data_IF_902932443413
#
_entry.id   IF_902932443413
#
_cell.length_a   1.000
_cell.length_b   1.000
_cell.length_c   1.000
_cell.angle_alpha   90.00
_cell.angle_beta   90.00
_cell.angle_gamma   90.00
#
_symmetry.space_group_name_H-M   'P 1'
#
loop_
_entity.id
_entity.type
_entity.pdbx_description
1 polymer ?
#
# COMPACT_ATOMS: atom_id res chain seq x y z
N UNK A 1 -28.50 -6.17 16.57
CA UNK A 1 -27.06 -5.63 15.59
C UNK A 1 -26.31 -5.27 16.77
N UNK A 2 -26.73 -4.10 16.96
CA UNK A 2 -25.24 -3.25 18.10
C UNK A 2 -25.26 -3.92 19.27
N UNK A 3 -26.12 -4.80 19.94
CA UNK A 3 -26.72 -5.79 21.18
C UNK A 3 -25.21 -6.63 20.61
N UNK A 4 -25.47 -7.35 19.59
CA UNK A 4 -24.70 -8.29 19.27
C UNK A 4 -22.92 -7.85 19.56
N UNK A 5 -22.63 -6.48 18.53
CA UNK A 5 -21.22 -6.04 18.34
C UNK A 5 -20.98 -5.89 20.03
N UNK A 6 -22.13 -5.04 20.38
CA UNK A 6 -21.58 -4.39 22.06
C UNK A 6 -21.08 -5.55 22.58
N UNK A 7 -21.38 -6.87 23.23
CA UNK A 7 -21.73 -7.98 23.68
C UNK A 7 -20.24 -8.61 23.24
N UNK A 8 -19.69 -8.75 21.64
CA UNK A 8 -18.43 -8.84 20.73
C UNK A 8 -17.09 -7.98 21.53
N UNK A 9 -17.23 -6.76 21.86
CA UNK A 9 -16.40 -5.90 22.22
C UNK A 9 -16.57 -6.42 23.55
N UNK A 10 -17.27 -6.75 24.57
CA UNK A 10 -16.92 -7.19 25.78
C UNK A 10 -16.90 -6.10 26.94
N UNK A 11 -16.81 -4.73 26.92
CA UNK A 11 -16.69 -3.64 27.44
C UNK A 11 -17.73 -2.65 27.94
N UNK A 12 -17.79 -2.08 28.80
CA UNK A 12 -18.83 -1.23 29.76
C UNK A 12 -19.02 0.20 28.53
N UNK A 13 -19.88 0.58 28.08
CA UNK A 13 -20.76 1.67 27.29
C UNK A 13 -19.47 2.87 27.67
N UNK A 14 -19.34 3.42 29.27
CA UNK A 14 -18.79 4.62 29.51
C UNK A 14 -16.85 4.38 28.81
N UNK A 15 -16.32 2.74 29.29
CA UNK A 15 -14.89 2.44 28.97
C UNK A 15 -14.90 2.97 27.11
N UNK A 16 -16.10 2.13 26.46
CA UNK A 16 -16.04 2.02 24.53
C UNK A 16 -16.13 4.16 24.46
N UNK A 17 -16.53 4.76 24.69
CA UNK A 17 -17.16 5.99 24.56
C UNK A 17 -15.89 6.59 25.28
N UNK A 18 -14.96 6.41 26.69
CA UNK A 18 -14.05 7.47 26.69
C UNK A 18 -12.41 6.41 26.15
N UNK A 19 -12.69 5.49 25.23
CA UNK A 19 -11.34 5.28 24.45
C UNK A 19 -11.73 5.68 23.11
N UNK A 20 -12.49 6.07 22.62
CA UNK A 20 -12.93 6.99 21.35
C UNK A 20 -12.61 8.21 22.03
N UNK A 21 -12.94 8.79 22.84
CA UNK A 21 -12.34 10.28 23.24
C UNK A 21 -10.76 10.48 23.07
N UNK A 22 -10.28 8.99 24.04
CA UNK A 22 -8.96 9.38 24.41
C UNK A 22 -8.01 8.44 22.91
N UNK A 23 -8.35 8.05 22.16
CA UNK A 23 -7.49 7.47 21.33
C UNK A 23 -7.10 5.94 21.79
N UNK A 24 -7.48 5.76 23.10
CA UNK A 24 -7.22 3.96 23.59
C UNK A 24 -6.97 2.92 22.76
N UNK A 25 -5.82 2.61 21.75
CA UNK A 25 -5.94 1.78 20.66
C UNK A 25 -5.47 0.22 21.56
N UNK A 26 -5.62 0.28 22.71
CA UNK A 26 -5.19 -0.77 23.38
C UNK A 26 -6.73 -1.17 24.26
N UNK A 27 -7.53 -0.10 24.47
CA UNK A 27 -8.75 -0.37 24.73
C UNK A 27 -9.70 -0.92 23.51
N UNK A 28 -9.60 -0.32 21.97
CA UNK A 28 -10.78 -0.45 20.89
C UNK A 28 -9.44 -1.59 20.19
N UNK A 29 -10.12 -3.20 19.50
CA UNK A 29 -9.46 -3.31 18.13
C UNK A 29 -9.58 -2.86 17.03
N UNK A 30 -9.25 -2.84 16.24
CA UNK A 30 -9.74 -2.42 14.42
C UNK A 30 -10.60 -2.69 14.00
N UNK A 31 -10.89 -4.51 14.32
CA UNK A 31 -12.02 -5.47 14.07
C UNK A 31 -13.35 -4.78 14.85
N UNK A 32 -13.24 -3.97 16.01
CA UNK A 32 -14.64 -3.56 16.44
C UNK A 32 -14.85 -2.39 16.17
N UNK A 33 -13.83 -1.72 15.99
CA UNK A 33 -13.96 0.03 15.62
C UNK A 33 -14.62 -0.01 14.37
N UNK A 34 -13.96 -0.86 13.37
CA UNK A 34 -14.67 -1.07 11.83
C UNK A 34 -15.97 -1.54 11.79
N UNK A 35 -16.58 -2.76 12.88
CA UNK A 35 -17.68 -2.84 13.30
C UNK A 35 -18.62 -1.94 13.69
N UNK A 36 -18.33 -1.02 14.85
CA UNK A 36 -19.10 0.22 15.40
C UNK A 36 -19.25 1.10 14.40
N UNK A 37 -18.33 1.80 13.49
CA UNK A 37 -18.49 2.77 12.06
C UNK A 37 -19.62 2.38 11.44
N UNK A 38 -19.94 1.35 11.58
CA UNK A 38 -21.92 1.18 10.92
C UNK A 38 -23.08 1.48 11.60
N UNK A 39 -22.77 1.80 13.17
CA UNK A 39 -23.73 2.22 13.74
C UNK A 39 -23.72 3.59 14.39
N UNK A 40 -22.87 4.06 13.56
CA UNK A 40 -22.75 5.93 13.26
C UNK A 40 -24.62 6.34 13.54
N UNK A 41 -24.64 7.43 14.46
CA UNK A 41 -25.96 8.01 15.00
C UNK A 41 -26.12 8.49 13.73
N UNK A 42 -27.53 8.40 12.89
CA UNK A 42 -27.96 8.71 11.91
C UNK A 42 -28.72 10.21 12.44
N UNK A 43 -28.76 11.09 11.28
CA UNK A 43 -29.62 12.40 11.66
C UNK A 43 -30.88 11.86 11.89
N UNK A 44 -31.50 11.05 11.67
CA UNK A 44 -32.51 11.19 11.95
C UNK A 44 -32.48 10.82 13.50
N UNK A 45 -31.67 9.94 13.65
CA UNK A 45 -31.31 8.96 15.23
C UNK A 45 -31.04 10.25 16.24
N UNK A 46 -30.17 10.70 15.67
CA UNK A 46 -29.48 12.20 16.83
C UNK A 46 -31.07 13.05 16.92
N UNK A 47 -31.83 13.27 16.50
CA UNK A 47 -33.11 14.09 16.08
C UNK A 47 -33.78 13.97 17.11
N UNK A 48 -34.21 12.43 17.63
CA UNK A 48 -34.76 11.71 18.22
C UNK A 48 -34.65 11.44 19.33
N UNK A 49 -32.82 11.35 19.76
CA UNK A 49 -32.03 12.01 20.68
C UNK A 49 -32.54 12.98 21.48
N UNK A 50 -32.22 14.27 20.72
CA UNK A 50 -31.94 15.80 21.09
C UNK A 50 -34.02 15.90 21.53
N UNK A 51 -34.53 15.26 20.73
CA UNK A 51 -35.96 15.43 21.95
C UNK A 51 -35.99 15.12 22.82
N UNK A 52 -35.62 13.09 22.98
CA UNK A 52 -35.89 12.73 24.10
C UNK A 52 -35.37 13.14 25.54
N UNK A 53 -33.73 14.14 25.06
CA UNK A 53 -33.47 14.58 26.30
C UNK A 53 -33.63 16.27 26.48
N UNK A 54 -34.48 17.00 25.40
CA UNK A 54 -34.94 17.92 25.69
C UNK A 54 -36.68 17.66 26.59
N UNK A 55 -37.29 16.40 26.80
CA UNK A 55 -38.10 16.11 27.28
C UNK A 55 -37.56 15.76 28.44
N UNK A 56 -36.76 15.46 28.78
CA UNK A 56 -35.85 15.21 30.44
C UNK A 56 -36.94 13.41 31.16
N UNK A 57 -36.69 12.63 29.94
CA UNK A 57 -37.13 11.70 30.21
C UNK A 57 -35.77 10.56 30.96
N UNK A 58 -36.18 10.03 31.30
CA UNK A 58 -35.49 9.00 32.46
C UNK A 58 -34.90 8.04 31.28
N UNK A 59 -33.32 8.28 31.39
CA UNK A 59 -32.26 7.25 30.21
C UNK A 59 -32.76 5.66 31.12
N UNK A 60 -32.75 5.90 32.81
CA UNK A 60 -33.21 4.44 33.21
C UNK A 60 -34.14 3.34 32.56
N UNK A 61 -34.96 4.15 32.04
CA UNK A 61 -35.56 3.28 31.18
C UNK A 61 -35.77 2.91 30.03
N UNK A 62 -35.01 3.60 29.48
CA UNK A 62 -34.26 2.85 28.10
C UNK A 62 -33.48 1.94 27.80
N UNK A 63 -33.75 0.92 26.71
CA UNK A 63 -32.57 0.04 26.46
C UNK A 63 -31.12 0.55 26.47
N UNK A 64 -30.27 -0.76 26.74
CA UNK A 64 -28.88 -0.26 27.06
C UNK A 64 -28.16 -0.40 25.66
N UNK A 65 -28.97 -0.21 24.74
CA UNK A 65 -28.49 -0.28 22.95
C UNK A 65 -28.97 1.51 22.61
N UNK A 66 -30.22 1.83 23.35
CA UNK A 66 -30.71 3.04 23.14
C UNK A 66 -30.23 4.12 24.01
N UNK A 67 -29.26 3.78 25.69
CA UNK A 67 -28.52 4.00 26.39
C UNK A 67 -27.94 4.73 25.79
N UNK A 68 -26.83 3.72 24.83
CA UNK A 68 -25.27 3.35 24.46
C UNK A 68 -25.17 4.62 23.37
N UNK A 69 -26.47 4.88 22.28
CA UNK A 69 -26.35 5.48 21.09
C UNK A 69 -26.49 7.10 21.65
N UNK A 70 -27.55 7.13 22.63
CA UNK A 70 -27.55 8.25 23.63
C UNK A 70 -26.01 9.08 23.81
N UNK A 71 -25.40 7.73 24.14
CA UNK A 71 -24.29 8.33 25.00
C UNK A 71 -22.72 8.62 23.80
N UNK A 72 -22.88 7.62 22.53
CA UNK A 72 -22.46 7.71 21.88
C UNK A 72 -22.77 8.71 20.51
N UNK A 73 -23.53 9.41 20.62
CA UNK A 73 -24.06 10.78 19.85
C UNK A 73 -23.68 11.78 20.38
N UNK A 74 -23.08 12.00 21.71
CA UNK A 74 -22.52 13.11 22.46
C UNK A 74 -20.92 13.34 21.75
N UNK A 75 -20.34 12.20 21.50
CA UNK A 75 -18.67 12.33 21.54
C UNK A 75 -18.51 13.00 20.29
N UNK A 76 -18.13 14.41 19.98
CA UNK A 76 -18.25 15.26 19.11
C UNK A 76 -16.99 14.62 18.06
N UNK A 77 -17.39 14.96 17.02
CA UNK A 77 -16.46 14.65 15.72
C UNK A 77 -16.35 12.93 15.83
N UNK A 78 -17.61 12.34 16.28
CA UNK A 78 -17.45 10.84 16.52
C UNK A 78 -16.76 9.97 15.09
N UNK A 79 -16.99 10.21 13.98
CA UNK A 79 -17.34 9.70 12.70
C UNK A 79 -15.22 10.01 12.33
N UNK A 80 -15.19 11.34 12.45
CA UNK A 80 -13.64 11.59 12.28
C UNK A 80 -13.21 11.02 13.49
N UNK A 81 -13.29 10.98 14.75
CA UNK A 81 -12.52 10.34 15.57
C UNK A 81 -12.51 8.97 15.51
N UNK A 82 -13.51 8.20 15.16
CA UNK A 82 -13.27 6.82 15.13
C UNK A 82 -12.68 6.18 13.36
N UNK A 83 -12.69 7.04 13.02
CA UNK A 83 -11.74 6.98 11.38
C UNK A 83 -10.16 7.40 11.64
N UNK A 84 -9.91 8.28 12.23
CA UNK A 84 -8.48 8.14 12.78
C UNK A 84 -8.66 7.41 13.71
N UNK A 85 -8.84 6.64 15.07
CA UNK A 85 -8.45 5.73 15.88
C UNK A 85 -7.89 4.56 15.00
N UNK A 86 -9.23 4.35 14.03
CA UNK A 86 -8.87 3.09 12.81
C UNK A 86 -7.26 2.99 11.96
N UNK A 87 -7.39 4.31 11.46
CA UNK A 87 -6.59 4.89 10.64
C UNK A 87 -4.68 4.29 11.88
N UNK A 88 -4.69 5.21 12.76
CA UNK A 88 -3.31 5.12 13.81
C UNK A 88 -3.12 3.83 13.73
N UNK A 89 -4.25 2.36 14.35
CA UNK A 89 -3.95 1.24 14.31
C UNK A 89 -3.33 0.23 13.08
N UNK A 90 -4.04 0.96 12.00
CA UNK A 90 -3.33 0.16 10.42
C UNK A 90 -2.44 0.96 9.94
N UNK A 91 -1.83 2.17 10.15
CA UNK A 91 -0.88 2.44 9.57
C UNK A 91 0.23 1.93 9.62
N UNK A 92 0.40 1.73 11.19
CA UNK A 92 2.28 0.52 11.02
C UNK A 92 1.95 -0.64 10.17
N UNK A 93 1.39 -1.53 9.99
CA UNK A 93 0.68 -2.80 9.23
C UNK A 93 0.79 -2.26 7.84
N UNK A 94 0.32 -1.64 7.50
CA UNK A 94 0.75 -0.98 6.29
C UNK A 94 1.61 -0.05 5.81
N UNK A 95 2.11 -0.01 6.49
CA UNK A 95 3.61 1.16 6.37
C UNK A 95 4.40 0.05 5.65
N UNK A 96 4.54 -1.03 6.79
CA UNK A 96 5.67 -2.34 6.77
C UNK A 96 5.27 -3.19 5.81
N UNK A 97 4.27 -3.25 5.00
CA UNK A 97 3.50 -4.04 3.80
C UNK A 97 4.09 -3.32 2.41
N UNK A 98 3.78 -1.90 2.48
CA UNK A 98 4.17 -1.24 1.14
C UNK A 98 5.95 -1.48 0.83
N UNK A 99 6.67 -0.65 1.96
CA UNK A 99 7.84 -0.23 2.58
C UNK A 99 8.43 -1.22 1.83
N UNK A 100 8.97 -2.35 1.80
CA UNK A 100 9.48 -3.79 0.92
C UNK A 100 8.84 -3.76 -0.55
N UNK A 101 7.74 -3.57 -0.92
CA UNK A 101 6.94 -3.60 -2.85
C UNK A 101 8.15 -2.28 -3.39
N UNK A 102 7.97 -0.92 -2.95
CA UNK A 102 8.59 0.03 -2.99
C UNK A 102 10.30 -0.22 -3.23
N UNK A 103 10.47 -0.64 -2.21
CA UNK A 103 12.17 -0.90 -2.53
C UNK A 103 12.71 -2.06 -3.52
N UNK A 104 11.35 -3.47 -3.81
CA UNK A 104 12.02 -4.29 -5.07
C UNK A 104 11.96 -3.48 -6.21
N UNK A 105 10.60 -2.47 -6.28
CA UNK A 105 10.35 -1.88 -7.91
C UNK A 105 11.82 -0.74 -7.94
N UNK A 106 12.29 -0.22 -6.91
CA UNK A 106 13.48 0.80 -7.25
C UNK A 106 14.49 0.19 -7.17
N UNK A 107 15.07 -1.11 -6.61
CA UNK A 107 16.68 -1.93 -6.48
C UNK A 107 16.49 -2.19 -8.08
N UNK A 108 14.93 -2.88 -8.45
CA UNK A 108 14.70 -3.89 -9.21
C UNK A 108 15.00 -2.94 -10.68
N UNK A 109 14.68 -2.04 -10.50
CA UNK A 109 14.46 -0.57 -11.77
C UNK A 109 16.04 -0.37 -12.22
N UNK A 110 16.77 0.27 -10.83
CA UNK A 110 18.04 0.61 -10.81
C UNK A 110 19.35 -0.68 -10.81
N UNK A 111 19.05 -1.91 -10.83
CA UNK A 111 19.76 -2.99 -11.31
C UNK A 111 19.74 -3.40 -12.58
N UNK A 112 18.73 -3.09 -13.75
CA UNK A 112 18.22 -3.41 -15.09
C UNK A 112 18.96 -2.07 -15.55
N UNK A 113 18.98 -0.92 -15.15
CA UNK A 113 19.18 0.80 -15.66
C UNK A 113 20.93 0.47 -15.68
N UNK A 114 21.44 0.00 -14.87
CA UNK A 114 23.13 -0.27 -14.03
C UNK A 114 23.58 -1.11 -14.70
N UNK A 115 22.97 -2.49 -15.03
CA UNK A 115 23.49 -3.50 -15.10
C UNK A 115 24.41 -3.00 -17.00
N UNK A 116 25.62 -2.91 -16.95
CA UNK A 116 26.53 -2.92 -18.25
C UNK A 116 26.75 -4.19 -18.71
N UNK A 117 26.61 -5.63 -17.93
CA UNK A 117 26.36 -6.94 -18.74
C UNK A 117 25.56 -7.29 -19.33
N UNK A 118 24.20 -6.80 -19.26
CA UNK A 118 22.91 -6.83 -19.41
C UNK A 118 22.61 -5.87 -20.73
N UNK A 119 23.36 -4.73 -20.87
CA UNK A 119 23.76 -3.81 -22.24
C UNK A 119 24.19 -4.33 -22.79
N UNK A 120 25.81 -5.01 -22.66
CA UNK A 120 26.38 -5.71 -23.79
C UNK A 120 25.54 -6.77 -24.23
N UNK A 121 24.95 -7.62 -23.64
CA UNK A 121 23.77 -8.61 -24.33
C UNK A 121 22.78 -8.37 -24.91
N UNK A 122 22.45 -7.43 -24.75
CA UNK A 122 21.55 -6.33 -25.83
C UNK A 122 21.81 -5.71 -27.30
N UNK A 123 22.99 -5.20 -26.57
CA UNK A 123 23.83 -5.15 -28.43
C UNK A 123 24.30 -6.18 -28.98
N UNK A 124 24.76 -7.66 -28.36
CA UNK A 124 25.11 -8.37 -29.33
C UNK A 124 23.79 -9.23 -30.08
N UNK A 125 22.62 -9.14 -28.87
CA UNK A 125 21.20 -9.72 -29.82
C UNK A 125 20.89 -8.32 -31.23
N UNK A 126 21.12 -7.23 -30.98
CA UNK A 126 20.88 -6.18 -32.10
C UNK A 126 21.77 -6.45 -32.98
N UNK A 127 22.91 -6.57 -32.58
CA UNK A 127 24.25 -6.96 -33.87
C UNK A 127 23.75 -8.42 -34.87
N UNK A 128 23.16 -9.19 -34.13
CA UNK A 128 23.05 -10.65 -34.56
C UNK A 128 21.41 -10.22 -35.66
N UNK A 129 20.65 -9.14 -34.62
CA UNK A 129 19.11 -9.04 -35.47
C UNK A 129 19.19 -8.44 -36.66
N UNK A 130 20.30 -7.42 -36.51
CA UNK A 130 20.36 -6.37 -37.65
C UNK A 130 21.08 -7.05 -39.05
N UNK A 131 22.44 -8.08 -38.63
CA UNK A 131 23.01 -8.88 -39.82
C UNK A 131 21.81 -10.07 -40.37
N UNK A 132 21.15 -10.10 -39.59
CA UNK A 132 20.24 -11.30 -40.16
C UNK A 132 18.87 -10.46 -40.72
N UNK A 133 18.37 -9.68 -40.21
CA UNK A 133 17.40 -8.95 -40.99
C UNK A 133 17.97 -7.71 -42.06
N UNK A 134 19.22 -7.42 -41.96
CA UNK A 134 20.29 -6.40 -42.72
C UNK A 134 19.22 -6.74 -44.59
N UNK A 135 18.99 -7.79 -45.05
CA UNK A 135 18.47 -7.50 -46.62
C UNK A 135 17.25 -7.48 -46.54
N UNK A 136 16.53 -6.83 -45.59
CA UNK A 136 14.82 -7.06 -45.58
C UNK A 136 14.04 -5.53 -45.23
N UNK A 137 15.19 -5.22 -44.29
CA UNK A 137 14.32 -3.91 -43.40
C UNK A 137 15.47 -2.57 -43.05
N UNK A 138 16.64 -2.73 -43.35
CA UNK A 138 17.93 -2.21 -43.11
C UNK A 138 18.36 -2.35 -41.40
N UNK A 139 18.94 -1.07 -41.15
CA UNK A 139 19.88 -1.46 -39.87
C UNK A 139 18.95 -0.62 -39.00
N UNK A 140 18.78 -1.43 -37.84
CA UNK A 140 17.79 -0.91 -36.81
C UNK A 140 19.03 -0.60 -35.51
N UNK A 141 18.00 0.49 -34.78
CA UNK A 141 19.05 1.27 -33.60
C UNK A 141 19.14 1.40 -32.51
N UNK A 142 17.95 -0.53 -32.35
CA UNK A 142 17.05 -0.88 -30.86
C UNK A 142 15.80 -1.89 -31.46
N UNK A 143 15.69 -2.35 -30.51
CA UNK A 143 14.43 -3.45 -30.37
C UNK A 143 13.47 -3.49 -29.00
N UNK A 144 12.63 -3.59 -29.51
CA UNK A 144 11.36 -3.72 -28.28
C UNK A 144 11.66 -4.78 -27.34
N UNK A 145 11.52 -4.68 -26.08
CA UNK A 145 11.81 -6.24 -25.32
C UNK A 145 11.37 -7.29 -25.56
N UNK A 146 9.77 -7.31 -25.87
CA UNK A 146 9.18 -8.48 -26.93
C UNK A 146 9.64 -8.98 -27.46
N UNK A 147 10.74 -8.63 -28.26
CA UNK A 147 11.27 -8.70 -29.78
C UNK A 147 12.52 -10.17 -28.75
N UNK A 148 12.26 -10.58 -27.78
CA UNK A 148 13.28 -11.38 -26.76
C UNK A 148 12.52 -12.70 -26.79
N UNK A 149 11.17 -12.76 -26.92
CA UNK A 149 10.91 -14.20 -27.14
C UNK A 149 11.17 -14.60 -28.07
N UNK A 150 11.13 -13.74 -29.65
CA UNK A 150 11.25 -14.82 -30.99
C UNK A 150 12.88 -14.89 -30.92
N UNK A 151 13.93 -15.02 -30.28
CA UNK A 151 14.82 -15.78 -29.38
C UNK A 151 15.39 -17.04 -29.52
N UNK A 152 13.66 -17.88 -28.58
CA UNK A 152 13.38 -19.10 -28.64
C UNK A 152 12.45 -19.76 -29.78
N UNK A 153 12.18 -19.18 -30.76
CA UNK A 153 11.14 -19.51 -31.40
C UNK A 153 11.84 -19.43 -32.98
N UNK A 154 13.15 -18.57 -33.22
CA UNK A 154 14.33 -18.95 -34.33
C UNK A 154 15.11 -19.77 -34.35
N UNK A 155 14.48 -20.74 -35.28
CA UNK A 155 15.73 -22.65 -35.17
C UNK A 155 16.43 -22.00 -35.99
N UNK A 156 17.80 -22.92 -35.96
CA UNK A 156 19.04 -23.26 -36.76
C UNK A 156 18.31 -23.84 -37.95
N UNK A 157 18.87 -23.98 -39.25
CA UNK A 157 18.32 -25.01 -40.73
C UNK A 157 18.20 -26.21 -40.53
N UNK A 158 18.65 -26.69 -39.21
CA UNK A 158 18.58 -28.43 -39.03
C UNK A 158 17.64 -28.68 -37.93
N UNK A 159 16.91 -27.42 -37.71
CA UNK A 159 16.24 -27.46 -36.18
C UNK A 159 16.93 -28.12 -34.99
N UNK A 160 17.89 -28.22 -34.83
CA UNK A 160 18.44 -28.64 -33.43
C UNK A 160 18.92 -27.41 -32.13
N UNK A 161 18.94 -26.44 -32.78
CA UNK A 161 19.36 -25.33 -32.05
C UNK A 161 18.11 -24.18 -32.37
N UNK A 162 18.19 -23.57 -31.21
CA UNK A 162 17.39 -22.21 -31.25
C UNK A 162 18.49 -21.13 -31.05
N UNK A 163 18.29 -19.85 -31.86
CA UNK A 163 19.01 -18.73 -31.66
C UNK A 163 19.53 -18.04 -30.20
N UNK A 164 19.10 -18.54 -29.17
CA UNK A 164 18.68 -18.15 -28.08
C UNK A 164 20.59 -18.91 -27.78
N UNK A 165 19.98 -20.51 -28.21
CA UNK A 165 21.17 -21.46 -27.66
C UNK A 165 22.68 -21.15 -28.04
N UNK A 166 22.26 -20.34 -29.88
CA UNK A 166 23.37 -20.14 -30.33
C UNK A 166 24.50 -18.69 -29.69
N UNK A 167 23.21 -17.71 -29.42
CA UNK A 167 23.36 -16.61 -28.42
C UNK A 167 24.33 -16.86 -27.67
N UNK A 168 24.13 -17.97 -26.26
CA UNK A 168 24.85 -18.44 -25.40
C UNK A 168 26.42 -18.76 -25.84
N UNK A 169 25.91 -19.89 -26.28
CA UNK A 169 27.47 -20.57 -27.02
C UNK A 169 28.74 -19.20 -27.11
N UNK A 170 27.94 -18.33 -28.19
CA UNK A 170 29.10 -16.77 -28.50
C UNK A 170 29.62 -16.52 -27.37
N UNK A 171 28.18 -15.94 -26.45
CA UNK A 171 28.79 -15.35 -25.38
C UNK A 171 29.53 -15.98 -24.60
N UNK A 172 29.37 -16.94 -24.10
CA UNK A 172 30.48 -17.96 -22.97
C UNK A 172 32.29 -18.03 -23.61
N UNK A 173 32.05 -17.98 -25.24
CA UNK A 173 33.18 -18.53 -26.19
C UNK A 173 34.14 -17.25 -26.46
N UNK A 174 32.91 -15.97 -26.68
CA UNK A 174 33.88 -14.54 -26.91
C UNK A 174 33.19 -13.26 -25.97
N UNK A 175 32.43 -14.05 -25.32
CA UNK A 175 32.12 -12.51 -24.04
C UNK A 175 32.28 -13.19 -22.51
N UNK A 176 32.82 -14.25 -22.17
CA UNK A 176 32.95 -15.18 -20.76
C UNK A 176 32.53 -13.92 -19.81
N UNK A 177 32.97 -12.76 -19.69
CA UNK A 177 32.72 -11.56 -19.01
C UNK A 177 31.25 -11.54 -18.54
N UNK A 178 30.55 -11.73 -19.53
CA UNK A 178 29.35 -11.27 -19.60
C UNK A 178 28.38 -12.53 -18.90
N UNK A 179 29.08 -13.62 -19.09
CA UNK A 179 28.35 -14.44 -18.02
C UNK A 179 27.67 -14.45 -16.75
N UNK A 180 27.00 -14.84 -16.59
CA UNK A 180 26.23 -14.51 -15.13
C UNK A 180 25.61 -12.51 -14.75
N UNK A 181 25.52 -12.49 -16.14
CA UNK A 181 24.65 -11.22 -15.94
C UNK A 181 23.10 -10.95 -15.03
N UNK A 182 22.87 -12.30 -14.58
CA UNK A 182 21.53 -12.25 -13.91
C UNK A 182 22.00 -12.00 -12.64
N UNK A 183 23.14 -11.81 -11.61
CA UNK A 183 23.65 -11.91 -10.78
C UNK A 183 23.59 -10.03 -10.67
N UNK A 184 23.59 -9.60 -11.55
CA UNK A 184 23.59 -7.82 -11.65
C UNK A 184 22.09 -7.41 -11.13
N UNK A 185 21.26 -8.77 -11.37
CA UNK A 185 19.70 -7.97 -11.87
C UNK A 185 19.04 -8.62 -9.98
N UNK A 186 18.61 -7.66 -9.27
CA UNK A 186 17.80 -7.89 -8.36
C UNK A 186 16.83 -7.84 -7.96
N UNK A 187 16.05 -8.07 -7.15
CA UNK A 187 14.58 -7.85 -7.05
C UNK A 187 13.81 -8.23 -8.00
N UNK A 188 14.22 -8.98 -9.18
CA UNK A 188 13.20 -8.54 -10.35
C UNK A 188 11.91 -10.09 -10.03
N UNK A 189 12.09 -11.13 -9.59
CA UNK A 189 11.00 -11.84 -9.40
C UNK A 189 10.05 -11.60 -8.62
N UNK A 190 10.44 -10.38 -7.18
CA UNK A 190 9.86 -9.75 -6.28
C UNK A 190 9.10 -8.61 -7.08
N UNK A 191 9.77 -7.51 -7.80
CA UNK A 191 9.40 -6.27 -8.55
C UNK A 191 7.70 -6.93 -9.19
N UNK A 192 7.83 -7.97 -10.53
CA UNK A 192 7.17 -8.81 -11.44
C UNK A 192 5.62 -8.39 -10.78
N UNK A 193 6.10 -9.00 -9.41
CA UNK A 193 4.36 -9.43 -8.43
C UNK A 193 4.04 -8.41 -8.29
N UNK A 194 4.39 -7.15 -7.90
CA UNK A 194 4.17 -5.91 -7.24
C UNK A 194 3.18 -5.00 -8.65
N UNK A 195 1.99 -4.60 -7.79
CA UNK A 195 1.05 -3.67 -8.98
C UNK A 195 1.62 -2.10 -8.11
N UNK A 196 2.08 -1.67 -9.13
CA UNK A 196 2.73 -0.14 -8.97
C UNK A 196 1.73 0.70 -8.44
N UNK A 197 0.44 0.54 -9.54
CA UNK A 197 -0.60 1.96 -9.23
C UNK A 197 -1.01 1.63 -7.89
N UNK A 198 -1.51 -0.14 -7.45
CA UNK A 198 -2.19 -0.26 -6.00
C UNK A 198 -1.41 0.45 -4.96
N UNK A 199 0.26 0.36 -4.84
CA UNK A 199 0.53 0.41 -3.90
C UNK A 199 1.21 2.54 -3.97
N UNK A 200 0.89 3.05 -5.12
CA UNK A 200 1.10 4.15 -5.35
C UNK A 200 -0.59 4.74 -4.41
N UNK A 201 -1.32 4.10 -4.85
CA UNK A 201 -2.67 4.54 -4.40
C UNK A 201 -3.31 4.15 -2.96
N UNK A 202 -1.91 3.27 -2.31
CA UNK A 202 -2.12 2.84 -0.78
C UNK A 202 -1.55 4.40 -0.08
N UNK A 203 -0.02 4.42 -0.62
CA UNK A 203 0.80 5.40 -0.44
C UNK A 203 -0.26 6.77 -0.20
N UNK A 204 -1.10 7.03 -1.09
CA UNK A 204 -2.21 8.03 -1.26
C UNK A 204 -3.11 8.41 0.27
N UNK A 205 -3.51 7.11 0.36
CA UNK A 205 -4.46 6.75 1.02
C UNK A 205 -3.66 6.87 2.90
N UNK A 206 -2.63 6.68 3.12
CA UNK A 206 -1.65 7.13 4.04
C UNK A 206 -1.73 8.55 4.38
N UNK A 207 -1.28 8.96 2.98
CA UNK A 207 -1.06 10.31 3.36
C UNK A 207 -2.31 11.07 3.63
N UNK A 208 -3.69 10.93 3.39
CA UNK A 208 -4.65 11.42 3.27
C UNK A 208 -5.02 11.27 4.93
N UNK A 209 -4.30 9.77 5.65
CA UNK A 209 -4.95 9.45 6.47
C UNK A 209 -4.13 10.30 7.54
N UNK A 210 -3.03 10.55 7.61
CA UNK A 210 -2.24 11.87 8.32
C UNK A 210 -2.69 13.01 8.42
N UNK A 211 -3.21 13.37 7.40
CA UNK A 211 -3.53 14.64 6.96
C UNK A 211 -4.81 15.33 7.94
N UNK A 212 -5.67 13.89 8.32
CA UNK A 212 -7.25 13.90 8.60
C UNK A 212 -6.71 13.59 10.28
N UNK A 213 -5.34 13.09 10.36
CA UNK A 213 -4.76 13.01 11.71
C UNK A 213 -4.31 14.50 12.09
N UNK A 214 -3.57 14.77 11.52
CA UNK A 214 -2.99 16.23 11.88
C UNK A 214 -4.12 17.62 12.22
N UNK A 215 -5.56 17.20 11.41
CA UNK A 215 -6.44 18.04 10.96
C UNK A 215 -7.03 17.93 12.37
N UNK A 216 -7.24 16.64 12.94
CA UNK A 216 -7.77 16.56 14.29
C UNK A 216 -6.96 16.98 15.41
N UNK A 217 -5.88 16.85 15.15
CA UNK A 217 -5.15 17.13 16.89
C UNK A 217 -4.73 18.38 16.99
N UNK A 218 -4.77 18.88 15.61
CA UNK A 218 -5.44 20.48 16.05
C UNK A 218 -6.62 21.31 16.17
N UNK A 219 -7.97 20.33 16.37
CA UNK A 219 -8.54 20.53 16.87
C UNK A 219 -9.02 20.13 18.70
N UNK A 220 -7.61 19.53 18.91
CA UNK A 220 -7.60 19.16 20.35
C UNK A 220 -6.32 18.98 20.29
N UNK A 221 -6.11 20.45 20.94
CA UNK A 221 -4.19 20.19 20.69
C UNK A 221 -3.88 19.96 22.09
N UNK A 222 -4.52 19.47 22.81
CA UNK A 222 -4.11 18.32 24.01
C UNK A 222 -3.89 16.85 24.19
N UNK A 223 -3.90 16.18 22.73
CA UNK A 223 -4.06 14.81 22.62
C UNK A 223 -3.03 14.44 22.81
N UNK A 224 -2.01 13.63 23.68
CA UNK A 224 -0.98 12.79 23.92
C UNK A 224 -0.43 11.76 22.74
N UNK A 225 -1.84 11.49 22.57
CA UNK A 225 -1.38 10.05 21.52
C UNK A 225 -1.38 10.75 19.94
N UNK A 226 -2.31 11.27 19.95
CA UNK A 226 -2.28 11.79 18.29
C UNK A 226 -1.09 12.78 18.06
N UNK A 227 -0.85 13.71 19.28
CA UNK A 227 0.56 14.43 18.83
C UNK A 227 2.20 13.36 19.16
N UNK A 228 2.31 12.07 19.76
CA UNK A 228 3.33 10.91 19.35
C UNK A 228 3.09 10.38 18.47
N UNK A 229 2.02 9.69 17.84
CA UNK A 229 1.46 9.08 16.79
C UNK A 229 2.53 10.02 15.59
N UNK A 230 1.73 11.28 15.51
CA UNK A 230 2.14 12.38 14.38
C UNK A 230 3.51 12.42 14.41
N UNK A 231 4.42 12.51 15.51
CA UNK A 231 5.82 12.91 15.69
C UNK A 231 6.45 11.58 15.18
N UNK A 232 6.41 10.10 15.83
CA UNK A 232 7.02 9.20 15.14
C UNK A 232 6.62 8.60 13.65
N UNK A 233 5.83 9.25 13.37
CA UNK A 233 5.05 8.56 11.98
C UNK A 233 5.25 9.09 10.74
N UNK A 234 5.60 10.50 11.08
CA UNK A 234 6.01 11.45 10.13
C UNK A 234 7.46 11.38 9.33
N UNK A 235 8.21 10.68 9.73
CA UNK A 235 9.42 10.42 9.18
C UNK A 235 9.14 9.34 8.42
N UNK A 236 8.35 7.96 8.69
CA UNK A 236 8.25 6.79 8.32
C UNK A 236 7.13 7.65 6.90
N UNK A 237 6.15 8.49 6.95
CA UNK A 237 5.30 8.85 5.54
C UNK A 237 6.42 9.66 4.45
N UNK A 238 7.11 10.19 5.19
CA UNK A 238 8.06 11.30 4.14
C UNK A 238 9.08 9.92 3.69
N UNK A 239 9.05 9.33 3.97
CA UNK A 239 10.32 8.14 3.51
C UNK A 239 9.25 7.62 2.63
N UNK A 240 8.35 6.89 2.82
CA UNK A 240 7.23 6.30 1.69
C UNK A 240 7.03 7.33 0.81
N UNK A 241 6.94 8.72 1.07
CA UNK A 241 6.46 9.50 -0.14
C UNK A 241 7.52 9.67 -1.02
N UNK A 242 9.22 9.62 -0.65
CA UNK A 242 10.47 10.23 -1.52
C UNK A 242 10.19 8.83 -2.14
N UNK A 243 10.10 7.20 -2.03
CA UNK A 243 9.88 6.29 -2.41
C UNK A 243 9.06 6.04 -3.39
N UNK A 244 8.21 6.71 -3.12
CA UNK A 244 6.84 6.31 -4.28
C UNK A 244 7.45 7.37 -5.51
N UNK A 245 7.65 8.19 -5.11
CA UNK A 245 8.23 9.18 -6.18
C UNK A 245 9.60 8.70 -6.95
N UNK A 246 10.22 8.18 -6.49
CA UNK A 246 11.58 7.69 -7.12
C UNK A 246 11.41 6.01 -7.62
N UNK A 247 10.16 5.44 -7.20
CA UNK A 247 9.57 4.23 -7.79
C UNK A 247 8.72 4.46 -9.44
N UNK A 248 8.05 5.73 -9.28
CA UNK A 248 7.44 6.46 -10.44
C UNK A 248 8.55 6.56 -11.73
#
# INVERSE_FOLDING_TARGET
NLAITLRKGGRSIQDICTAIETYDQQALSLDFLELLLRFLPTEYERTLIGKFERDQQPPEELSDEDQFMIRFSKIPRLAERMNVMIFLGSFGDTAQLLMPQLNAIIAASMSLKSSSKLRHILEIVLAFGNYMNSSKRGAAYGFRLQSLDALLEMKSTDRKQTLLHYLVRVIMEKYPELTGFHTELHFLDKAGTVSLDGVLQDVRSLQQGMELTRREFMRQDDSPVLKDFLKVNSEVMEKLQADSKTAK
#
